data_IF_654894393185
#
_entry.id   IF_654894393185
#
_cell.length_a   1.000
_cell.length_b   1.000
_cell.length_c   1.000
_cell.angle_alpha   90.00
_cell.angle_beta   90.00
_cell.angle_gamma   90.00
#
_symmetry.space_group_name_H-M   'P 1'
#
loop_
_entity.id
_entity.type
_entity.pdbx_description
1 polymer ?
#
# COMPACT_ATOMS: atom_id res chain seq x y z
N UNK A 1 30.62 -65.20 29.74
CA UNK A 1 29.42 -64.37 29.45
C UNK A 1 29.07 -62.90 28.86
N UNK A 2 29.36 -62.78 28.11
CA UNK A 2 29.67 -60.89 27.50
C UNK A 2 28.35 -60.90 26.97
N UNK A 3 27.61 -59.76 27.86
CA UNK A 3 26.40 -59.14 27.40
C UNK A 3 26.73 -58.45 26.60
N UNK A 4 26.45 -58.51 25.40
CA UNK A 4 26.45 -57.81 23.68
C UNK A 4 25.19 -56.99 23.96
N UNK A 5 25.19 -55.77 24.73
CA UNK A 5 24.28 -54.90 24.44
C UNK A 5 23.99 -54.31 22.77
N UNK A 6 23.18 -54.84 22.24
CA UNK A 6 23.13 -54.70 21.03
C UNK A 6 22.53 -53.39 21.03
N UNK A 7 23.70 -52.28 21.04
CA UNK A 7 23.15 -50.89 21.03
C UNK A 7 21.79 -50.91 19.42
N UNK A 8 20.55 -50.67 19.91
CA UNK A 8 19.59 -49.96 18.52
C UNK A 8 19.63 -48.95 18.31
N UNK A 9 20.25 -49.42 16.74
CA UNK A 9 20.27 -48.43 15.71
C UNK A 9 18.96 -47.38 15.54
N UNK A 10 19.03 -46.50 16.26
CA UNK A 10 18.05 -45.78 15.93
C UNK A 10 18.04 -45.00 14.89
N UNK A 11 16.97 -45.54 13.95
CA UNK A 11 17.16 -45.00 12.28
C UNK A 11 16.70 -43.73 12.33
N UNK A 12 16.11 -42.40 13.02
CA UNK A 12 16.23 -41.27 12.96
C UNK A 12 16.77 -40.76 12.23
N UNK A 13 16.44 -40.28 10.77
CA UNK A 13 17.60 -39.74 10.16
C UNK A 13 17.78 -38.29 10.86
N UNK A 14 19.23 -38.48 10.65
CA UNK A 14 19.75 -36.70 11.63
C UNK A 14 19.74 -35.87 10.38
N UNK A 15 18.37 -34.73 10.60
CA UNK A 15 17.76 -33.95 10.08
C UNK A 15 16.20 -33.92 9.85
N UNK A 16 15.45 -34.72 10.35
CA UNK A 16 13.97 -34.25 10.03
C UNK A 16 13.72 -33.42 10.86
N UNK A 17 14.26 -32.30 10.32
CA UNK A 17 14.04 -30.81 10.74
C UNK A 17 12.75 -30.85 10.67
N UNK A 18 11.81 -30.75 12.04
CA UNK A 18 10.44 -30.72 11.91
C UNK A 18 10.37 -29.53 11.51
N UNK A 19 9.49 -29.00 10.27
CA UNK A 19 9.20 -27.89 9.51
C UNK A 19 8.20 -27.12 10.81
N UNK A 20 9.37 -26.38 11.56
CA UNK A 20 8.47 -25.78 12.94
C UNK A 20 7.37 -24.93 12.23
N UNK A 21 6.42 -24.71 12.58
CA UNK A 21 4.78 -24.28 12.25
C UNK A 21 5.55 -22.73 12.16
N UNK A 22 5.13 -22.12 10.98
CA UNK A 22 5.59 -20.42 10.73
C UNK A 22 4.96 -19.35 11.83
N UNK A 23 5.43 -18.79 12.95
CA UNK A 23 5.04 -18.18 13.87
C UNK A 23 3.80 -17.13 13.22
N UNK A 24 2.60 -17.31 14.08
CA UNK A 24 1.55 -16.59 14.37
C UNK A 24 2.40 -14.73 13.55
N UNK A 25 3.19 -14.29 14.04
CA UNK A 25 3.53 -13.11 13.63
C UNK A 25 3.96 -13.05 12.27
N UNK A 26 4.84 -13.97 11.86
CA UNK A 26 5.11 -13.81 10.29
C UNK A 26 4.00 -14.22 9.34
N UNK A 27 3.01 -15.39 9.87
CA UNK A 27 1.89 -15.24 8.71
C UNK A 27 0.97 -14.38 8.57
N UNK A 28 1.00 -13.35 9.70
CA UNK A 28 0.26 -12.29 9.83
C UNK A 28 1.04 -11.50 9.11
N UNK A 29 2.55 -10.81 8.54
CA UNK A 29 2.69 -10.26 8.19
C UNK A 29 2.66 -10.04 6.98
N UNK A 30 2.62 -11.53 6.40
CA UNK A 30 2.64 -12.11 4.71
C UNK A 30 1.24 -11.47 4.36
N UNK A 31 0.00 -11.85 5.21
CA UNK A 31 -1.49 -11.68 5.05
C UNK A 31 -1.72 -9.88 4.77
N UNK A 32 -0.90 -9.38 5.54
CA UNK A 32 -1.11 -7.86 5.46
C UNK A 32 -0.64 -7.39 4.48
N UNK A 33 0.68 -7.48 3.60
CA UNK A 33 1.22 -7.59 2.22
C UNK A 33 0.27 -8.00 1.27
N UNK A 34 -0.17 -8.98 1.61
CA UNK A 34 -1.03 -9.74 0.21
C UNK A 34 -2.51 -8.74 0.39
N UNK A 35 -2.70 -8.48 1.20
CA UNK A 35 -3.97 -7.44 1.38
C UNK A 35 -3.72 -6.75 0.79
N UNK A 36 -2.49 -5.31 1.35
CA UNK A 36 -2.33 -4.50 0.55
C UNK A 36 -2.12 -4.27 -0.87
N UNK A 37 -1.45 -5.88 -1.06
CA UNK A 37 -0.79 -6.06 -2.35
C UNK A 37 -2.05 -5.60 -3.22
N UNK A 38 -3.64 -6.67 -3.49
CA UNK A 38 -4.76 -6.67 -3.38
C UNK A 38 -5.28 -5.44 -3.47
N UNK A 39 -5.73 -4.20 -2.44
CA UNK A 39 -6.13 -2.95 -2.59
C UNK A 39 -4.95 -2.28 -3.72
N UNK A 40 -3.96 -2.33 -3.72
CA UNK A 40 -3.25 -1.33 -4.71
C UNK A 40 -3.64 -2.02 -5.99
N UNK A 41 -3.05 -3.30 -6.39
CA UNK A 41 -4.08 -4.14 -7.80
C UNK A 41 -5.03 -3.29 -8.23
N UNK A 42 -6.12 -3.57 -7.14
CA UNK A 42 -7.59 -3.12 -7.58
C UNK A 42 -7.82 -1.32 -7.73
N UNK A 43 -7.10 -0.32 -6.91
CA UNK A 43 -6.89 1.14 -7.19
C UNK A 43 -6.29 0.97 -8.56
N UNK A 44 -5.00 0.31 -9.13
CA UNK A 44 -3.98 0.77 -10.23
C UNK A 44 -5.01 0.16 -11.60
N UNK A 45 -5.82 -0.74 -11.44
CA UNK A 45 -7.05 -1.69 -12.46
C UNK A 45 -7.79 -0.32 -12.25
N UNK A 46 -8.09 0.13 -11.84
CA UNK A 46 -9.70 0.89 -12.18
C UNK A 46 -8.58 2.51 -12.21
N UNK A 47 -7.99 3.15 -11.28
CA UNK A 47 -7.05 4.37 -12.30
C UNK A 47 -6.96 4.07 -13.72
N UNK A 48 -6.35 2.70 -14.55
CA UNK A 48 -6.18 2.44 -15.82
C UNK A 48 -7.26 2.85 -16.07
N UNK A 49 -8.24 1.88 -15.70
CA UNK A 49 -9.82 1.97 -16.59
C UNK A 49 -10.63 3.18 -16.47
N UNK A 50 -10.26 4.16 -15.68
CA UNK A 50 -10.60 5.72 -15.19
C UNK A 50 -10.31 6.20 -16.48
N UNK A 51 -8.78 6.44 -16.31
CA UNK A 51 -7.91 7.42 -17.32
C UNK A 51 -8.48 6.98 -19.03
N UNK A 52 -8.80 5.75 -18.94
CA UNK A 52 -9.23 5.21 -20.25
C UNK A 52 -10.35 5.59 -20.90
N UNK A 53 -11.61 5.97 -19.64
CA UNK A 53 -12.90 6.44 -19.84
C UNK A 53 -12.87 8.14 -20.20
N UNK A 54 -11.93 8.90 -19.35
CA UNK A 54 -11.95 10.07 -19.66
C UNK A 54 -11.83 10.60 -20.87
N UNK A 55 -11.10 9.82 -21.63
CA UNK A 55 -11.05 10.58 -23.08
C UNK A 55 -12.50 9.96 -23.71
N UNK A 56 -13.36 9.57 -23.38
CA UNK A 56 -14.80 9.75 -24.38
C UNK A 56 -15.52 10.80 -23.72
N UNK A 57 -15.16 11.60 -22.78
CA UNK A 57 -15.88 12.88 -21.73
C UNK A 57 -15.33 13.56 -22.76
N UNK A 58 -16.11 14.17 -24.27
CA UNK A 58 -15.93 15.12 -25.07
C UNK A 58 -15.88 16.72 -24.49
N UNK A 59 -17.17 16.69 -23.63
CA UNK A 59 -17.69 18.25 -23.44
C UNK A 59 -17.83 18.59 -22.29
N UNK A 60 -16.66 18.68 -21.95
CA UNK A 60 -16.41 19.42 -20.47
C UNK A 60 -15.71 21.05 -21.16
N UNK A 61 -15.17 21.65 -22.34
CA UNK A 61 -15.07 22.68 -22.85
C UNK A 61 -16.21 23.88 -22.62
N UNK A 62 -17.51 23.02 -23.17
CA UNK A 62 -18.52 23.79 -22.86
C UNK A 62 -19.19 24.84 -21.46
N UNK A 63 -18.38 23.96 -20.02
CA UNK A 63 -18.84 24.25 -18.70
C UNK A 63 -17.43 24.95 -17.97
N UNK A 64 -16.50 24.91 -18.60
CA UNK A 64 -14.99 25.40 -17.98
C UNK A 64 -14.78 26.88 -18.50
N UNK A 65 -15.65 27.48 -19.33
CA UNK A 65 -14.60 28.71 -19.73
C UNK A 65 -13.43 28.92 -20.19
N UNK A 66 -12.85 27.41 -20.69
CA UNK A 66 -11.83 26.66 -21.39
C UNK A 66 -12.11 26.82 -22.68
N UNK A 67 -10.69 27.17 -23.55
CA UNK A 67 -10.83 26.93 -25.15
C UNK A 67 -10.59 25.60 -25.17
N UNK A 68 -10.70 25.32 -26.37
CA UNK A 68 -10.66 23.36 -26.72
C UNK A 68 -9.60 23.25 -26.81
N UNK A 69 -8.21 23.99 -26.53
CA UNK A 69 -7.24 23.09 -27.04
C UNK A 69 -6.51 23.06 -25.39
N UNK A 70 -6.87 24.13 -24.84
CA UNK A 70 -6.27 24.15 -22.98
C UNK A 70 -7.24 22.89 -22.31
N UNK A 71 -8.43 22.20 -22.92
CA UNK A 71 -9.53 21.72 -21.94
C UNK A 71 -8.82 20.31 -22.50
N UNK A 72 -8.55 20.31 -23.70
CA UNK A 72 -7.84 19.09 -24.54
C UNK A 72 -6.43 18.71 -23.90
N UNK A 73 -5.78 19.73 -23.53
CA UNK A 73 -4.09 19.76 -23.47
C UNK A 73 -4.35 19.44 -21.71
N UNK A 74 -5.03 19.79 -20.92
CA UNK A 74 -5.77 19.53 -19.56
C UNK A 74 -6.04 17.93 -19.42
N UNK A 75 -7.02 17.46 -19.99
CA UNK A 75 -7.11 16.78 -20.44
C UNK A 75 -6.30 15.30 -20.83
N UNK A 76 -5.14 15.52 -21.54
CA UNK A 76 -4.01 14.75 -21.96
C UNK A 76 -3.39 14.55 -20.98
N UNK A 77 -2.82 15.59 -20.55
CA UNK A 77 -2.07 15.75 -18.91
C UNK A 77 -2.53 14.90 -18.25
N UNK A 78 -3.87 15.09 -17.49
CA UNK A 78 -4.66 14.04 -17.03
C UNK A 78 -4.88 12.76 -16.82
N UNK A 79 -5.00 12.23 -17.87
CA UNK A 79 -5.07 10.88 -18.50
C UNK A 79 -3.80 10.75 -18.77
N UNK A 80 -2.66 10.82 -18.79
CA UNK A 80 -1.22 10.47 -18.80
C UNK A 80 -0.98 10.22 -16.96
N UNK A 81 -1.54 11.21 -16.38
CA UNK A 81 -1.09 11.28 -14.79
C UNK A 81 -2.08 9.96 -14.28
N UNK A 82 -2.79 9.75 -14.64
CA UNK A 82 -3.95 8.77 -14.13
C UNK A 82 -3.23 7.50 -14.42
N UNK A 83 -3.00 7.37 -16.07
CA UNK A 83 -1.95 5.86 -15.99
C UNK A 83 -0.68 5.52 -15.50
N UNK A 84 -0.08 6.63 -15.28
CA UNK A 84 1.23 6.56 -14.96
C UNK A 84 0.99 6.19 -13.30
N UNK A 85 -0.02 6.58 -12.93
CA UNK A 85 -0.23 6.50 -11.55
C UNK A 85 -0.59 5.48 -11.11
N UNK A 86 -1.62 4.92 -12.20
CA UNK A 86 -2.14 3.62 -11.98
C UNK A 86 -1.60 2.38 -12.39
N UNK A 87 -0.38 2.39 -13.04
CA UNK A 87 0.79 1.55 -13.51
C UNK A 87 1.62 1.55 -12.41
N UNK A 88 2.11 2.71 -11.65
CA UNK A 88 2.98 2.91 -10.64
C UNK A 88 2.00 1.54 -9.82
N UNK A 89 0.93 1.82 -9.03
CA UNK A 89 0.16 1.34 -8.07
C UNK A 89 -0.05 -0.49 -8.47
N UNK A 90 0.01 -0.67 -9.63
CA UNK A 90 -0.30 -2.10 -9.66
C UNK A 90 1.41 -2.79 -9.85
N UNK A 91 2.45 -2.12 -10.01
CA UNK A 91 3.87 -2.67 -10.08
C UNK A 91 4.46 -1.98 -8.21
N UNK A 92 3.94 -1.84 -7.64
CA UNK A 92 3.68 -1.74 -6.27
C UNK A 92 2.93 -2.67 -5.49
N UNK A 93 1.91 -2.73 -6.17
CA UNK A 93 1.42 -3.95 -5.63
C UNK A 93 1.47 -5.40 -6.07
N UNK A 94 2.49 -5.70 -6.91
CA UNK A 94 3.18 -7.26 -7.66
C UNK A 94 3.99 -7.19 -6.14
N UNK A 95 4.70 -6.36 -6.32
CA UNK A 95 5.95 -6.48 -5.66
C UNK A 95 5.72 -6.55 -4.03
N UNK A 96 4.51 -6.24 -3.44
CA UNK A 96 3.73 -6.48 -2.53
C UNK A 96 3.42 -8.26 -2.31
N UNK A 97 2.84 -8.44 -3.65
CA UNK A 97 2.27 -9.83 -3.93
C UNK A 97 3.54 -10.86 -3.62
N UNK A 98 4.20 -10.72 -4.54
CA UNK A 98 5.35 -11.72 -4.60
C UNK A 98 6.27 -11.44 -2.87
N UNK A 99 6.29 -10.73 -2.36
CA UNK A 99 6.85 -10.39 -1.04
C UNK A 99 6.02 -11.16 0.17
N UNK A 100 4.33 -10.96 -0.15
CA UNK A 100 3.87 -11.61 0.95
C UNK A 100 3.79 -12.82 0.35
N UNK A 101 3.63 -13.84 -0.41
CA UNK A 101 3.92 -15.09 -1.05
C UNK A 101 4.84 -16.27 -0.50
N UNK A 102 6.24 -15.02 -1.02
CA UNK A 102 7.75 -15.48 -0.29
C UNK A 102 7.61 -15.09 0.94
N UNK A 103 7.33 -14.36 2.19
CA UNK A 103 7.02 -14.35 3.42
C UNK A 103 6.66 -15.49 3.98
N UNK A 104 5.16 -15.94 3.50
CA UNK A 104 4.52 -17.43 3.93
C UNK A 104 5.22 -18.69 3.78
N UNK A 105 5.92 -18.46 2.20
CA UNK A 105 7.08 -19.57 1.97
C UNK A 105 8.19 -19.28 2.63
N UNK A 106 8.59 -18.23 3.79
CA UNK A 106 9.92 -18.16 4.45
C UNK A 106 11.07 -17.99 3.74
N UNK A 107 10.95 -17.76 2.21
CA UNK A 107 11.87 -17.07 1.66
C UNK A 107 12.83 -16.03 2.04
N UNK A 108 14.18 -16.40 1.78
CA UNK A 108 15.05 -15.22 2.22
C UNK A 108 14.65 -13.86 1.89
N UNK A 109 14.90 -13.39 0.16
CA UNK A 109 14.41 -12.80 -0.90
C UNK A 109 13.10 -12.24 -0.57
N UNK A 110 12.26 -12.83 -0.19
CA UNK A 110 10.94 -12.15 0.54
C UNK A 110 11.14 -11.28 1.59
N UNK A 111 12.10 -12.01 2.81
CA UNK A 111 11.89 -10.71 3.89
C UNK A 111 13.01 -9.59 3.62
N UNK A 112 13.88 -9.64 2.48
CA UNK A 112 14.42 -8.57 2.22
C UNK A 112 13.59 -7.07 1.60
N UNK A 113 12.94 -7.95 0.39
CA UNK A 113 11.96 -7.30 -0.15
C UNK A 113 10.34 -6.69 0.35
N UNK A 114 9.99 -7.44 1.59
CA UNK A 114 9.16 -6.96 2.67
C UNK A 114 9.79 -6.01 3.21
N UNK A 115 10.99 -6.08 4.15
CA UNK A 115 11.57 -4.91 4.94
C UNK A 115 11.64 -3.72 4.06
N UNK A 116 11.85 -3.89 2.44
CA UNK A 116 11.85 -2.26 1.58
C UNK A 116 10.62 -1.81 1.76
N UNK A 117 9.55 -2.76 1.10
CA UNK A 117 8.59 -2.32 0.95
C UNK A 117 7.90 -1.76 2.03
N UNK A 118 8.25 -2.03 3.19
CA UNK A 118 7.41 -1.58 4.70
C UNK A 118 8.09 -0.63 5.31
N UNK A 119 9.41 -0.48 5.06
CA UNK A 119 10.17 0.80 4.97
C UNK A 119 9.65 1.81 4.17
N UNK A 120 9.53 1.97 3.03
CA UNK A 120 8.71 2.28 1.85
C UNK A 120 7.69 2.64 2.40
N UNK A 121 6.27 1.94 2.65
CA UNK A 121 5.16 2.12 3.32
C UNK A 121 4.66 3.32 4.61
N UNK A 122 6.05 2.63 5.51
CA UNK A 122 5.99 3.77 6.60
C UNK A 122 6.49 5.23 6.25
N UNK A 123 7.58 5.67 5.14
CA UNK A 123 7.29 6.52 5.12
C UNK A 123 6.51 7.44 3.87
N UNK A 124 5.96 6.55 3.22
CA UNK A 124 4.63 7.17 2.48
C UNK A 124 3.33 7.53 3.43
N UNK A 125 3.41 6.76 4.50
CA UNK A 125 2.29 7.09 5.38
C UNK A 125 2.11 8.11 6.38
N UNK A 126 3.53 7.91 6.65
CA UNK A 126 4.01 9.45 7.52
C UNK A 126 4.10 10.79 6.76
N UNK A 127 4.30 10.63 5.39
CA UNK A 127 3.92 11.50 4.48
C UNK A 127 2.69 12.04 4.36
N UNK A 128 1.79 11.05 4.22
CA UNK A 128 0.34 11.38 4.26
C UNK A 128 -0.29 11.76 5.80
N UNK A 129 -0.08 11.58 6.85
CA UNK A 129 -0.03 11.89 8.08
C UNK A 129 -0.21 13.55 8.37
N UNK A 130 1.59 13.77 7.76
CA UNK A 130 1.92 14.93 7.92
C UNK A 130 1.64 15.75 7.23
N UNK A 131 0.79 15.41 5.75
CA UNK A 131 0.43 16.40 4.49
C UNK A 131 -0.94 16.36 5.09
N UNK A 132 -2.15 15.56 5.75
CA UNK A 132 -3.06 15.84 6.10
C UNK A 132 -3.31 16.45 7.18
N UNK A 133 -2.36 16.56 8.38
CA UNK A 133 -2.30 17.22 9.03
C UNK A 133 -2.31 19.33 9.09
N UNK A 134 -1.21 19.18 8.14
CA UNK A 134 -1.01 20.79 7.74
C UNK A 134 -2.01 20.84 6.61
N UNK A 135 -2.74 20.20 6.21
CA UNK A 135 -4.00 20.72 5.47
C UNK A 135 -5.16 21.44 6.41
N UNK A 136 -5.63 20.76 7.42
CA UNK A 136 -6.36 21.11 8.43
C UNK A 136 -6.01 22.25 8.81
N UNK A 137 -4.89 22.75 8.92
CA UNK A 137 -4.48 23.97 9.97
C UNK A 137 -4.00 25.08 9.06
N UNK A 138 -4.53 24.81 7.24
CA UNK A 138 -3.94 26.04 6.18
C UNK A 138 -5.40 26.61 6.45
N UNK A 139 -5.67 28.22 6.29
CA UNK A 139 -6.36 29.33 5.69
C UNK A 139 -6.96 28.69 4.69
N UNK A 140 -8.38 28.93 4.56
CA UNK A 140 -8.68 28.76 3.30
C UNK A 140 -8.60 30.09 2.70
N UNK A 141 -8.29 29.48 1.39
CA UNK A 141 -7.93 30.68 0.07
C UNK A 141 -9.02 31.62 -0.01
N UNK A 142 -9.15 32.39 0.12
CA UNK A 142 -10.60 33.67 -0.52
C UNK A 142 -11.14 33.26 -1.90
N UNK A 143 -10.59 33.07 -2.96
CA UNK A 143 -10.59 33.08 -4.09
C UNK A 143 -11.59 31.50 -4.25
N UNK A 144 -11.31 30.71 -3.56
CA UNK A 144 -11.47 29.41 -3.60
C UNK A 144 -13.65 29.48 -3.34
N UNK A 145 -13.72 30.14 -1.92
CA UNK A 145 -15.24 30.15 -1.56
C UNK A 145 -15.50 31.08 -2.49
N UNK A 146 -15.26 32.03 -3.34
CA UNK A 146 -15.93 32.92 -4.37
C UNK A 146 -16.36 31.63 -5.69
N UNK A 147 -15.56 31.09 -6.02
CA UNK A 147 -15.73 30.19 -7.20
C UNK A 147 -16.67 28.72 -7.06
N UNK A 148 -16.51 28.30 -5.75
CA UNK A 148 -17.62 27.09 -5.63
C UNK A 148 -18.92 27.76 -5.27
N UNK A 149 -19.11 28.61 -4.65
CA UNK A 149 -20.20 29.13 -4.02
C UNK A 149 -20.57 28.37 -2.77
N UNK A 150 -19.60 28.10 -2.02
CA UNK A 150 -19.72 27.64 -0.79
C UNK A 150 -19.43 28.20 0.27
N UNK A 151 -20.16 28.16 1.10
CA UNK A 151 -19.74 28.93 2.42
C UNK A 151 -18.66 28.23 3.13
N UNK A 152 -18.34 28.92 3.91
CA UNK A 152 -16.77 28.61 4.94
C UNK A 152 -17.26 27.26 5.42
N UNK A 153 -18.62 27.15 6.41
CA UNK A 153 -18.83 25.96 7.07
C UNK A 153 -19.17 25.14 6.49
N UNK A 154 -19.78 24.93 5.00
CA UNK A 154 -20.13 23.81 3.90
C UNK A 154 -18.45 23.31 4.04
N UNK A 155 -17.68 24.31 2.93
CA UNK A 155 -16.03 23.91 2.70
C UNK A 155 -15.69 22.75 4.34
N UNK A 156 -15.70 23.69 5.12
CA UNK A 156 -15.01 23.35 6.82
C UNK A 156 -15.54 21.21 6.79
N UNK A 157 -16.78 21.52 6.74
CA UNK A 157 -17.80 20.48 7.33
C UNK A 157 -16.93 19.25 6.11
N UNK A 158 -16.95 20.10 4.36
CA UNK A 158 -16.65 18.74 3.73
C UNK A 158 -14.98 18.41 3.66
N UNK A 159 -14.18 19.30 3.71
CA UNK A 159 -12.93 19.32 3.93
C UNK A 159 -12.25 18.61 5.22
N UNK A 160 -13.09 18.86 6.43
CA UNK A 160 -13.13 18.52 7.29
C UNK A 160 -13.32 16.94 7.38
N UNK A 161 -14.21 16.20 6.88
CA UNK A 161 -14.55 15.05 6.74
C UNK A 161 -13.22 14.27 5.89
N UNK A 162 -12.97 15.26 5.10
CA UNK A 162 -11.78 14.58 4.11
C UNK A 162 -10.29 14.28 4.87
N UNK A 163 -9.97 15.36 5.70
CA UNK A 163 -8.78 14.73 6.40
C UNK A 163 -8.99 14.01 7.70
N UNK A 164 -10.15 13.98 8.47
CA UNK A 164 -10.28 12.79 9.58
C UNK A 164 -10.16 11.10 8.59
N UNK A 165 -11.06 11.44 7.48
CA UNK A 165 -10.50 10.12 6.53
C UNK A 165 -8.60 10.33 6.49
N UNK A 166 -8.26 10.69 5.73
CA UNK A 166 -6.90 10.72 5.50
C UNK A 166 -5.85 10.30 6.96
N UNK A 167 -6.70 11.05 7.77
CA UNK A 167 -5.50 10.71 9.10
C UNK A 167 -6.28 9.47 9.35
N UNK A 168 -7.13 8.92 9.69
CA UNK A 168 -7.19 7.11 10.19
C UNK A 168 -6.93 6.75 9.16
N UNK A 169 -6.77 6.81 7.93
CA UNK A 169 -5.67 5.65 6.99
C UNK A 169 -5.06 5.74 7.21
N UNK A 170 -4.25 6.88 7.38
CA UNK A 170 -2.78 7.01 7.48
C UNK A 170 -1.89 6.48 8.39
N UNK A 171 -3.17 6.83 9.86
CA UNK A 171 -3.11 5.81 10.65
C UNK A 171 -2.48 4.08 10.64
N UNK A 172 -3.98 3.26 10.30
CA UNK A 172 -4.25 2.10 9.81
C UNK A 172 -2.76 1.72 9.32
N UNK A 173 -3.04 2.66 7.96
CA UNK A 173 -1.48 2.23 7.47
C UNK A 173 0.08 2.01 7.58
N UNK A 174 0.23 3.49 8.73
CA UNK A 174 1.30 3.25 9.04
C UNK A 174 1.45 2.08 10.37
N UNK A 175 0.55 1.82 11.28
CA UNK A 175 0.59 0.62 12.26
C UNK A 175 0.91 -0.65 11.07
N UNK A 176 0.06 -0.66 10.38
CA UNK A 176 0.53 -2.38 9.02
C UNK A 176 1.71 -2.28 9.17
N UNK A 177 2.46 -1.59 7.96
CA UNK A 177 3.62 -1.27 7.96
C UNK A 177 4.47 -1.29 8.93
N UNK A 178 4.35 -0.81 10.07
CA UNK A 178 5.45 -0.97 10.76
C UNK A 178 5.16 -1.99 11.89
N UNK A 179 4.44 -2.50 11.81
CA UNK A 179 3.99 -4.16 12.45
C UNK A 179 5.09 -5.54 11.32
N UNK A 180 4.60 -4.80 10.25
CA UNK A 180 5.10 -6.22 9.28
C UNK A 180 6.80 -6.26 9.39
N UNK A 181 7.17 -4.26 9.22
CA UNK A 181 8.84 -4.21 9.70
C UNK A 181 9.34 -5.19 10.89
N UNK A 182 8.36 -4.60 12.09
CA UNK A 182 8.79 -5.31 13.37
C UNK A 182 8.92 -6.63 13.68
N UNK A 183 8.19 -7.68 12.72
CA UNK A 183 8.00 -8.72 12.47
C UNK A 183 9.16 -9.40 11.66
N UNK A 184 9.45 -8.82 10.53
CA UNK A 184 10.51 -9.31 9.82
C UNK A 184 11.92 -8.92 10.36
N UNK A 185 11.72 -7.96 11.11
CA UNK A 185 12.83 -8.02 11.30
C UNK A 185 13.51 -8.79 12.63
N UNK A 186 12.36 -8.71 13.83
CA UNK A 186 12.73 -10.12 14.99
C UNK A 186 12.41 -11.33 14.87
N UNK A 187 11.96 -11.50 13.40
CA UNK A 187 11.69 -13.46 12.96
C UNK A 187 12.72 -13.45 12.12
N UNK A 188 13.31 -12.78 12.31
CA UNK A 188 14.75 -12.90 10.91
C UNK A 188 15.03 -14.92 10.89
N UNK A 189 15.71 -15.22 11.70
CA UNK A 189 15.94 -16.32 11.47
C UNK A 189 14.88 -17.83 11.41
N UNK A 190 13.87 -17.11 10.86
CA UNK A 190 12.79 -18.21 10.20
C UNK A 190 12.88 -18.18 8.75
N UNK A 191 13.71 -17.36 8.38
CA UNK A 191 13.69 -17.47 6.95
C UNK A 191 15.54 -17.69 6.78
N UNK A 192 16.19 -18.47 7.35
CA UNK A 192 17.66 -18.56 7.30
C UNK A 192 17.68 -20.45 6.85
#
# INVERSE_FOLDING_TARGET
MTDERTAAWDPSPPGAYAATAASGGVVAAGVILLVIATLLGIFGILAILGGAMIGQISNLSGQTGLTEEQANALMTVGRAFIFVLGGVAVAIGLAHLLSGIGVLRRRGWARILGLVMSVLGVLVWLLVLVSSGLAAVQPIPAGYLQDSGLTVEEYRSIAGAGWIIGIVFAAIGLAAYTYVLVVLIRRGREFA
#
